data_IF_319992893472
#
_entry.id   IF_319992893472
#
_cell.length_a   1.000
_cell.length_b   1.000
_cell.length_c   1.000
_cell.angle_alpha   90.00
_cell.angle_beta   90.00
_cell.angle_gamma   90.00
#
_symmetry.space_group_name_H-M   'P 1'
#
loop_
_entity.id
_entity.type
_entity.pdbx_description
1 polymer ?
#
# COMPACT_ATOMS: atom_id res chain seq x y z
N UNK A 1 -3.73 -14.89 -12.98
CA UNK A 1 -2.95 -13.68 -12.41
C UNK A 1 -3.03 -12.44 -13.21
N UNK A 2 -2.88 -11.04 -12.82
CA UNK A 2 -3.44 -10.09 -13.69
C UNK A 2 -2.06 -9.44 -14.16
N UNK A 3 -3.14 -9.08 -15.55
CA UNK A 3 -2.00 -8.60 -16.90
C UNK A 3 -1.59 -7.15 -16.33
N UNK A 4 -0.17 -7.18 -16.92
CA UNK A 4 1.01 -6.16 -16.29
C UNK A 4 0.29 -4.79 -16.22
N UNK A 5 -0.54 -4.28 -17.18
CA UNK A 5 -1.06 -3.01 -17.23
C UNK A 5 -2.12 -3.21 -15.85
N UNK A 6 -3.07 -3.80 -15.44
CA UNK A 6 -3.56 -3.96 -14.36
C UNK A 6 -2.63 -4.41 -13.17
N UNK A 7 -1.89 -4.74 -13.06
CA UNK A 7 -1.20 -4.98 -11.91
C UNK A 7 -0.30 -3.27 -11.72
N UNK A 8 -0.17 -2.73 -12.60
CA UNK A 8 0.54 -1.50 -12.78
C UNK A 8 -0.71 -0.57 -12.19
N UNK A 9 -1.94 -0.49 -12.55
CA UNK A 9 -3.22 -0.08 -11.84
C UNK A 9 -3.56 0.00 -10.65
N UNK A 10 -2.88 -1.24 -9.89
CA UNK A 10 -3.11 -2.35 -8.72
C UNK A 10 -2.42 -1.63 -7.75
N UNK A 11 -0.96 -0.96 -8.33
CA UNK A 11 0.08 -0.84 -7.89
C UNK A 11 0.21 1.01 -7.34
N UNK A 12 -0.60 1.34 -8.58
CA UNK A 12 -0.50 2.83 -8.12
C UNK A 12 -1.70 3.11 -7.53
N UNK A 13 -2.95 2.35 -7.09
CA UNK A 13 -4.08 2.83 -6.70
C UNK A 13 -3.88 2.12 -5.02
N UNK A 14 -3.21 1.18 -4.99
CA UNK A 14 -3.04 1.23 -3.78
C UNK A 14 -2.02 1.33 -2.62
N UNK A 15 -0.82 1.85 -3.44
CA UNK A 15 0.07 2.28 -2.29
C UNK A 15 0.61 3.52 -2.22
N UNK A 16 0.25 4.46 -1.44
CA UNK A 16 0.73 5.79 -1.62
C UNK A 16 1.96 5.67 -1.71
N UNK A 17 3.28 4.98 -1.07
CA UNK A 17 4.19 5.16 -0.82
C UNK A 17 5.13 3.87 -1.06
N UNK A 18 6.19 4.16 -1.41
CA UNK A 18 7.47 2.67 -1.30
C UNK A 18 7.16 1.80 0.38
N UNK A 19 7.08 2.99 1.00
CA UNK A 19 6.87 2.57 2.50
C UNK A 19 5.38 1.87 2.99
N UNK A 20 4.33 2.52 2.48
CA UNK A 20 3.34 1.70 2.52
C UNK A 20 2.83 0.10 2.02
N UNK A 21 4.11 -0.04 0.64
CA UNK A 21 4.04 -1.16 0.11
C UNK A 21 5.34 -2.10 0.89
N UNK A 22 6.04 -1.82 2.10
CA UNK A 22 6.85 -2.37 2.85
C UNK A 22 5.82 -2.68 3.89
N UNK A 23 5.29 -2.07 4.42
CA UNK A 23 4.46 -2.53 5.56
C UNK A 23 3.19 -3.73 5.15
N UNK A 24 2.69 -3.34 4.35
CA UNK A 24 2.14 -4.91 3.22
C UNK A 24 2.67 -5.82 3.12
N UNK A 25 3.86 -6.01 3.06
CA UNK A 25 4.65 -6.82 3.22
C UNK A 25 5.12 -7.42 3.77
N UNK A 26 5.43 -6.73 5.45
CA UNK A 26 5.67 -7.14 6.39
C UNK A 26 4.56 -8.42 6.63
N UNK A 27 3.23 -7.02 7.09
CA UNK A 27 2.26 -8.02 7.11
C UNK A 27 1.80 -9.11 6.69
N UNK A 28 2.16 -9.16 5.37
CA UNK A 28 1.89 -10.47 4.52
C UNK A 28 2.66 -11.35 4.90
N UNK A 29 3.79 -11.68 5.11
CA UNK A 29 4.65 -12.43 5.57
C UNK A 29 4.46 -13.22 6.51
N UNK A 30 4.09 -12.00 7.74
CA UNK A 30 3.53 -12.72 8.93
C UNK A 30 2.11 -12.66 9.14
N UNK A 31 1.34 -13.50 8.23
CA UNK A 31 -0.09 -13.17 8.12
C UNK A 31 -0.85 -14.80 9.02
N UNK A 32 -0.12 -15.13 10.52
CA UNK A 32 -0.57 -15.69 10.83
C UNK A 32 -0.96 -15.36 12.37
N UNK A 33 -0.84 -14.13 12.34
CA UNK A 33 -1.31 -13.36 13.62
C UNK A 33 -1.84 -11.49 13.44
N UNK A 34 -2.02 -11.34 14.54
CA UNK A 34 -2.78 -9.36 14.18
C UNK A 34 -1.36 -8.97 15.14
N UNK A 35 -1.57 -7.67 14.90
CA UNK A 35 -0.24 -7.23 15.24
C UNK A 35 -0.24 -5.97 15.51
N UNK A 36 -0.60 -5.34 17.14
CA UNK A 36 -0.46 -4.20 17.54
C UNK A 36 0.67 -3.16 16.96
N UNK A 37 -0.40 -2.14 16.83
CA UNK A 37 0.50 -0.60 15.91
C UNK A 37 1.77 -0.65 16.63
N UNK A 38 2.05 -0.50 17.91
CA UNK A 38 3.37 -0.75 18.67
C UNK A 38 4.44 -1.57 18.41
N UNK A 39 3.88 -2.91 17.97
CA UNK A 39 4.78 -3.97 17.82
C UNK A 39 5.17 -3.92 15.93
N UNK A 40 4.49 -3.20 15.46
CA UNK A 40 4.75 -2.89 13.87
C UNK A 40 5.96 -1.65 13.90
N UNK A 41 5.63 -0.95 14.58
CA UNK A 41 6.33 0.80 14.85
C UNK A 41 7.78 0.09 15.00
N UNK A 42 7.96 -0.59 16.44
CA UNK A 42 9.17 -1.47 16.75
C UNK A 42 9.45 -2.11 15.73
N UNK A 43 8.99 -3.01 14.69
CA UNK A 43 9.62 -4.01 13.81
C UNK A 43 9.63 -2.87 12.63
N UNK A 44 9.71 -2.02 12.66
CA UNK A 44 9.80 -1.36 10.89
C UNK A 44 10.57 0.04 11.51
N UNK A 45 10.85 -0.20 12.58
CA UNK A 45 11.73 1.28 13.13
C UNK A 45 10.54 2.64 12.55
N UNK A 46 10.17 2.78 12.63
CA UNK A 46 8.98 4.26 12.25
C UNK A 46 8.40 4.43 13.23
N UNK A 47 7.38 5.64 12.46
CA UNK A 47 6.72 6.72 13.99
C UNK A 47 5.79 5.70 13.90
N UNK A 48 4.90 6.60 14.95
CA UNK A 48 3.59 5.86 15.29
C UNK A 48 3.08 6.52 14.44
N UNK A 49 2.42 7.56 13.81
CA UNK A 49 1.97 8.39 13.01
C UNK A 49 2.11 8.15 11.37
N UNK A 50 3.12 7.05 11.00
CA UNK A 50 3.47 6.97 9.67
C UNK A 50 2.81 5.58 9.44
N UNK A 51 3.23 4.81 10.99
CA UNK A 51 2.30 2.97 10.63
C UNK A 51 0.80 3.38 10.78
N UNK A 52 0.45 4.34 11.65
CA UNK A 52 -1.40 4.27 11.57
C UNK A 52 -1.92 4.96 9.67
N UNK A 53 -1.12 5.98 9.50
CA UNK A 53 -1.39 6.29 8.35
C UNK A 53 -1.30 5.25 6.94
N UNK A 54 -0.46 4.33 7.09
CA UNK A 54 -0.26 3.40 6.51
C UNK A 54 -0.92 2.01 6.72
N UNK A 55 -1.36 1.74 7.85
CA UNK A 55 -2.68 1.11 8.32
C UNK A 55 -3.98 1.38 7.88
N UNK A 56 -4.42 2.57 7.45
CA UNK A 56 -5.69 3.52 7.53
C UNK A 56 -5.94 3.31 5.28
N UNK A 57 -4.58 3.22 5.19
CA UNK A 57 -4.44 3.68 3.15
C UNK A 57 -4.49 2.07 3.04
N UNK A 58 -3.98 0.93 4.07
CA UNK A 58 -4.14 -0.89 3.22
C UNK A 58 -5.33 -1.01 3.62
N UNK A 59 -6.22 -0.62 4.55
CA UNK A 59 -7.49 -0.76 5.30
C UNK A 59 -8.83 -0.68 3.98
N UNK A 60 -8.32 0.59 3.51
CA UNK A 60 -8.53 1.20 2.43
C UNK A 60 -9.20 0.79 1.15
N UNK A 61 -7.59 0.07 0.95
CA UNK A 61 -7.68 -0.33 -0.09
C UNK A 61 -8.08 -2.29 -0.71
N UNK A 62 -8.60 -2.31 0.96
CA UNK A 62 -8.57 -3.91 0.73
C UNK A 62 -7.57 -4.97 1.25
N UNK A 63 -6.91 -4.01 1.81
CA UNK A 63 -5.34 -5.15 2.05
C UNK A 63 -5.88 -5.76 3.37
N UNK A 64 -5.66 -4.92 4.53
CA UNK A 64 -5.72 -5.11 6.18
C UNK A 64 -6.26 -4.59 6.37
N UNK A 65 -7.54 -5.54 7.43
CA UNK A 65 -8.23 -5.42 8.55
C UNK A 65 -7.86 -5.13 9.73
N UNK A 66 -8.68 -4.19 10.53
CA UNK A 66 -8.14 -3.65 11.72
C UNK A 66 -9.58 -4.64 12.81
N UNK A 67 -8.74 -4.68 13.57
CA UNK A 67 -9.64 -5.92 14.42
C UNK A 67 -10.65 -4.85 15.66
N UNK A 68 -11.56 -5.39 16.23
CA UNK A 68 -11.78 -4.25 17.35
C UNK A 68 -11.01 -4.16 18.57
N UNK A 69 -9.83 -5.28 18.78
CA UNK A 69 -8.93 -4.94 19.85
C UNK A 69 -7.46 -3.54 19.11
N UNK A 70 -8.04 -3.42 18.16
CA UNK A 70 -7.13 -2.34 17.46
C UNK A 70 -5.87 -3.17 16.98
N UNK A 71 -5.89 -4.40 16.73
CA UNK A 71 -4.34 -5.03 16.19
C UNK A 71 -4.99 -4.98 14.57
N UNK A 72 -4.01 -5.32 14.00
CA UNK A 72 -4.10 -5.15 12.28
C UNK A 72 -3.63 -6.25 12.14
N UNK A 73 -4.77 -6.66 10.59
CA UNK A 73 -3.76 -8.35 10.02
C UNK A 73 -3.91 -8.00 8.08
N UNK A 74 -2.99 -8.76 7.63
CA UNK A 74 -3.19 -8.94 6.35
C UNK A 74 -4.60 -10.12 6.25
N UNK A 75 -5.38 -9.42 5.33
CA UNK A 75 -6.78 -9.98 5.13
C UNK A 75 -7.45 -9.47 3.66
N UNK A 76 -6.68 -9.78 2.52
CA UNK A 76 -7.61 -9.07 1.33
C UNK A 76 -8.74 -9.61 1.15
N UNK A 77 -9.83 -8.45 1.10
CA UNK A 77 -10.67 -8.39 0.84
C UNK A 77 -11.49 -9.36 -0.29
N UNK A 78 -10.72 -9.65 -1.52
CA UNK A 78 -11.43 -10.36 -2.64
C UNK A 78 -10.25 -11.42 -2.78
N UNK A 79 -10.34 -12.82 -3.62
CA UNK A 79 -9.07 -13.71 -4.46
C UNK A 79 -8.88 -12.92 -5.29
N UNK A 80 -9.24 -11.37 -5.67
CA UNK A 80 -8.67 -10.92 -6.79
C UNK A 80 -7.47 -9.73 -6.39
N UNK A 81 -7.90 -9.03 -4.84
CA UNK A 81 -6.99 -7.95 -4.56
C UNK A 81 -5.87 -9.35 -3.71
N UNK A 82 -6.29 -10.61 -3.35
CA UNK A 82 -4.97 -11.24 -3.24
C UNK A 82 -4.17 -11.93 -4.38
N UNK A 83 -4.81 -12.23 -5.15
CA UNK A 83 -3.57 -12.32 -6.11
C UNK A 83 -2.64 -11.12 -6.88
N UNK A 84 -3.47 -10.10 -6.55
CA UNK A 84 -3.21 -8.62 -7.42
C UNK A 84 -1.48 -8.41 -6.28
N UNK A 85 -2.12 -8.60 -4.79
CA UNK A 85 -0.91 -8.65 -3.59
C UNK A 85 0.24 -9.16 -4.24
N UNK A 86 -0.05 -10.85 -4.32
CA UNK A 86 0.93 -11.94 -4.42
C UNK A 86 1.87 -11.37 -5.78
N UNK A 87 1.43 -10.83 -6.48
CA UNK A 87 1.87 -10.67 -8.37
C UNK A 87 2.99 -9.44 -7.64
N UNK A 88 2.42 -8.48 -6.63
CA UNK A 88 3.13 -7.20 -6.41
C UNK A 88 4.29 -7.52 -5.76
N UNK A 89 3.95 -8.66 -4.64
CA UNK A 89 5.41 -9.18 -3.82
C UNK A 89 6.29 -9.91 -5.23
N UNK A 90 5.89 -10.78 -5.83
CA UNK A 90 6.46 -11.25 -6.82
C UNK A 90 7.24 -10.03 -7.71
N UNK A 91 6.61 -9.11 -8.38
CA UNK A 91 7.10 -8.25 -9.22
C UNK A 91 8.71 -7.44 -8.24
N UNK A 92 7.99 -6.77 -7.17
CA UNK A 92 8.56 -5.95 -6.04
C UNK A 92 10.19 -6.82 -6.08
N UNK A 93 9.89 -8.10 -5.58
CA UNK A 93 11.53 -8.85 -5.69
C UNK A 93 12.23 -9.28 -6.80
N UNK A 94 11.70 -9.47 -8.28
CA UNK A 94 12.57 -9.22 -9.36
C UNK A 94 12.63 -8.13 -9.84
N UNK A 95 11.84 -6.70 -9.80
CA UNK A 95 12.38 -5.82 -10.62
C UNK A 95 11.64 -4.30 -9.48
N UNK A 96 12.39 -4.45 -8.08
CA UNK A 96 12.03 -3.62 -7.08
C UNK A 96 11.91 -1.76 -7.82
N UNK A 97 12.88 -1.16 -8.86
CA UNK A 97 12.78 -0.04 -9.33
C UNK A 97 11.51 0.24 -9.98
N UNK A 98 11.30 -0.84 -10.68
CA UNK A 98 10.12 -0.85 -11.71
C UNK A 98 8.68 -0.31 -10.59
N UNK A 99 9.22 -1.43 -9.42
CA UNK A 99 7.40 -1.15 -8.36
C UNK A 99 7.54 0.48 -7.99
N UNK A 100 8.78 0.68 -7.74
CA UNK A 100 9.27 1.87 -6.55
C UNK A 100 8.88 3.26 -8.27
N UNK A 101 9.04 3.05 -9.19
CA UNK A 101 9.18 4.07 -10.11
C UNK A 101 7.15 4.45 -10.49
N UNK A 102 6.14 3.26 -10.27
CA UNK A 102 4.87 3.16 -10.81
C UNK A 102 4.33 3.57 -9.60
N UNK A 103 4.82 3.64 -8.03
CA UNK A 103 4.11 4.19 -7.02
C UNK A 103 4.64 5.91 -6.91
N UNK A 104 6.38 6.16 -7.24
CA UNK A 104 6.39 7.41 -7.30
C UNK A 104 6.02 8.36 -8.34
N UNK A 105 5.21 7.81 -9.60
CA UNK A 105 5.01 8.43 -10.53
C UNK A 105 3.62 8.66 -10.60
N UNK A 106 2.74 7.88 -9.62
CA UNK A 106 1.44 8.23 -9.18
C UNK A 106 0.84 8.88 -7.99
N UNK A 107 1.99 9.24 -7.01
CA UNK A 107 2.02 10.39 -6.33
C UNK A 107 2.19 11.37 -7.14
N UNK A 108 3.20 11.53 -7.60
CA UNK A 108 3.90 12.69 -8.78
C UNK A 108 2.25 13.07 -9.68
N UNK A 109 1.44 12.47 -10.06
CA UNK A 109 0.45 12.72 -10.74
C UNK A 109 -0.31 13.12 -10.57
N UNK A 110 -1.07 12.67 -9.10
CA UNK A 110 -1.54 12.84 -8.12
C UNK A 110 -1.68 14.44 -7.64
N UNK A 111 -0.37 14.78 -7.28
CA UNK A 111 -0.44 16.01 -6.79
C UNK A 111 -0.24 17.48 -8.11
N UNK A 112 0.32 16.75 -9.41
CA UNK A 112 0.18 17.57 -10.65
C UNK A 112 -1.57 17.99 -10.97
N UNK A 113 -2.25 16.67 -10.82
CA UNK A 113 -3.43 17.02 -10.89
C UNK A 113 -4.47 17.92 -9.46
N UNK A 114 -3.66 17.69 -9.08
CA UNK A 114 -4.23 19.08 -7.96
C UNK A 114 -4.08 20.15 -8.15
N UNK A 115 -2.53 20.53 -8.13
CA UNK A 115 -2.21 22.07 -8.83
C UNK A 115 -2.45 22.55 -10.38
N UNK A 116 -3.00 21.32 -11.45
CA UNK A 116 -3.89 22.06 -12.25
C UNK A 116 -5.22 22.50 -11.83
N UNK A 117 -6.04 21.47 -11.20
CA UNK A 117 -6.69 21.73 -11.22
C UNK A 117 -7.17 23.31 -10.10
N UNK A 118 -6.06 23.57 -9.38
CA UNK A 118 -6.16 24.99 -8.18
C UNK A 118 -5.86 26.07 -9.57
N UNK A 119 -4.83 25.74 -10.64
CA UNK A 119 -4.53 26.58 -11.22
C UNK A 119 -6.00 27.11 -12.20
N UNK A 120 -6.71 25.98 -12.67
CA UNK A 120 -8.14 26.44 -13.35
C UNK A 120 -8.88 27.08 -13.05
N UNK A 121 -9.00 26.83 -11.21
CA UNK A 121 -9.98 28.12 -10.48
C UNK A 121 -10.08 29.39 -10.38
N UNK A 122 -8.34 29.45 -10.78
CA UNK A 122 -7.99 31.40 -10.57
C UNK A 122 -8.83 32.14 -11.95
N UNK A 123 -8.85 31.44 -12.90
CA UNK A 123 -9.18 32.21 -14.11
C UNK A 123 -10.90 32.31 -14.14
#
# INVERSE_FOLDING_TARGET
MPAPPELAAFIASSFRSVWALELLLHLKRNQKHAWETADIVSAMRASELVVANGLTSLTAAGLVVQEANGQSRYAPASPDIENSADATEALYAKKPDAVRRIIVSSAQAGITAFADAFRLRKD
#
